data_IF_591840705391
#
_entry.id   IF_591840705391
#
_cell.length_a   1.000
_cell.length_b   1.000
_cell.length_c   1.000
_cell.angle_alpha   90.00
_cell.angle_beta   90.00
_cell.angle_gamma   90.00
#
_symmetry.space_group_name_H-M   'P 1'
#
loop_
_entity.id
_entity.type
_entity.pdbx_description
1 polymer ?
#
# COMPACT_ATOMS: atom_id res chain seq x y z
N UNK A 1 4.81 4.48 -23.03
CA UNK A 1 5.49 4.07 -22.28
C UNK A 1 5.64 3.89 -20.74
N UNK A 2 5.55 2.81 -20.17
CA UNK A 2 5.88 2.61 -18.77
C UNK A 2 6.75 3.18 -18.32
N UNK A 3 6.53 4.40 -17.14
CA UNK A 3 8.26 4.74 -17.01
C UNK A 3 8.69 3.58 -15.42
N UNK A 4 9.28 2.91 -16.20
CA UNK A 4 10.21 2.16 -14.59
C UNK A 4 10.68 2.69 -13.97
N UNK A 5 10.89 3.93 -14.25
CA UNK A 5 11.45 4.99 -13.02
C UNK A 5 10.38 5.40 -11.80
N UNK A 6 9.22 5.35 -12.12
CA UNK A 6 8.28 5.82 -11.23
C UNK A 6 7.17 4.62 -10.98
N UNK A 7 7.84 2.96 -11.00
CA UNK A 7 7.57 1.99 -10.74
C UNK A 7 8.76 1.60 -9.30
N UNK A 8 9.91 1.87 -9.61
CA UNK A 8 10.84 2.04 -8.92
C UNK A 8 11.13 3.37 -7.50
N UNK A 9 10.27 4.24 -8.05
CA UNK A 9 10.30 5.51 -7.42
C UNK A 9 9.09 5.08 -5.87
N UNK A 10 7.71 4.18 -6.60
CA UNK A 10 7.06 3.46 -5.84
C UNK A 10 7.28 2.54 -4.86
N UNK A 11 8.27 2.02 -5.22
CA UNK A 11 8.76 0.80 -4.67
C UNK A 11 10.00 1.22 -3.23
N UNK A 12 10.26 2.35 -3.85
CA UNK A 12 11.27 2.78 -2.70
C UNK A 12 10.56 3.52 -1.93
N UNK A 13 9.54 4.28 -2.19
CA UNK A 13 8.88 5.40 -1.20
C UNK A 13 7.90 4.27 -0.39
N UNK A 14 8.17 2.99 -0.52
CA UNK A 14 7.04 1.83 0.12
C UNK A 14 8.14 1.02 1.08
N UNK A 15 9.22 0.59 0.51
CA UNK A 15 10.47 0.73 1.59
C UNK A 15 10.32 1.70 2.56
N UNK A 16 11.02 2.88 2.22
CA UNK A 16 11.05 3.82 3.18
C UNK A 16 9.84 4.15 4.31
N UNK A 17 8.20 3.76 3.60
CA UNK A 17 7.18 3.71 4.34
C UNK A 17 7.06 2.89 5.89
N UNK A 18 7.32 1.78 5.13
CA UNK A 18 7.81 0.63 5.95
C UNK A 18 9.18 0.52 7.09
N UNK A 19 10.12 1.46 6.81
CA UNK A 19 10.88 1.40 7.77
C UNK A 19 10.65 2.73 8.71
N UNK A 20 10.26 3.86 8.38
CA UNK A 20 9.00 4.47 9.73
C UNK A 20 7.95 4.15 10.07
N UNK A 21 7.17 3.40 9.75
CA UNK A 21 6.40 2.75 10.00
C UNK A 21 6.86 1.60 11.21
N UNK A 22 7.77 0.71 10.99
CA UNK A 22 8.09 -0.01 11.84
C UNK A 22 9.41 0.51 13.08
N UNK A 23 10.06 1.61 12.67
CA UNK A 23 10.55 2.74 13.83
C UNK A 23 9.97 3.29 14.86
N UNK A 24 8.79 3.98 14.12
CA UNK A 24 7.51 4.57 15.22
C UNK A 24 6.92 3.85 15.89
N UNK A 25 6.85 2.57 15.67
CA UNK A 25 6.01 1.64 16.14
C UNK A 25 7.27 0.86 17.12
N UNK A 26 7.92 0.44 16.98
CA UNK A 26 9.15 0.42 17.89
C UNK A 26 9.52 1.27 19.05
N UNK A 27 9.29 2.26 18.73
CA UNK A 27 9.90 3.48 19.42
C UNK A 27 8.38 3.59 20.56
N UNK A 28 7.50 4.10 20.09
CA UNK A 28 6.66 4.41 20.85
C UNK A 28 6.27 2.70 21.92
N UNK A 29 6.52 1.46 21.04
CA UNK A 29 6.05 0.64 22.19
C UNK A 29 7.53 0.86 23.51
N UNK A 30 8.49 0.91 23.32
CA UNK A 30 9.42 1.22 23.88
C UNK A 30 9.48 2.39 25.29
N UNK A 31 8.60 3.69 24.27
CA UNK A 31 8.00 4.20 25.37
C UNK A 31 6.43 4.03 26.66
N UNK A 32 6.37 2.62 26.22
CA UNK A 32 4.98 1.92 26.90
C UNK A 32 3.72 2.46 26.56
N UNK A 33 3.65 3.06 25.50
CA UNK A 33 2.49 2.72 24.77
C UNK A 33 1.80 1.42 24.73
N UNK A 34 0.48 1.04 24.50
CA UNK A 34 0.04 0.17 24.15
C UNK A 34 0.49 -0.53 22.86
N UNK A 35 0.30 -1.53 22.14
CA UNK A 35 0.70 -1.82 20.84
C UNK A 35 -0.27 -1.15 20.07
N UNK A 36 -1.39 -1.36 20.30
CA UNK A 36 -2.49 -1.11 19.58
C UNK A 36 -2.78 0.63 19.32
N UNK A 37 -2.53 1.37 20.63
CA UNK A 37 -2.04 2.56 19.96
C UNK A 37 -1.09 3.14 19.46
N UNK A 38 0.56 2.69 20.00
CA UNK A 38 1.47 2.82 18.65
C UNK A 38 1.03 2.20 17.36
N UNK A 39 0.67 1.33 17.19
CA UNK A 39 0.37 1.05 15.98
C UNK A 39 -0.79 1.90 14.99
N UNK A 40 -1.53 2.58 15.43
CA UNK A 40 -2.55 3.36 14.99
C UNK A 40 -1.79 4.90 14.91
N UNK A 41 -0.77 5.15 15.68
CA UNK A 41 0.04 6.89 15.47
C UNK A 41 1.19 6.59 14.46
N UNK A 42 1.93 5.25 14.14
CA UNK A 42 2.76 4.62 13.55
C UNK A 42 2.18 4.65 12.03
N UNK A 43 1.12 4.24 11.93
CA UNK A 43 0.58 4.10 10.65
C UNK A 43 0.18 5.11 9.61
N UNK A 44 -0.40 6.22 10.71
CA UNK A 44 -1.09 7.07 10.43
C UNK A 44 0.17 8.08 10.02
N UNK A 45 1.19 8.36 10.52
CA UNK A 45 2.20 9.51 10.35
C UNK A 45 2.89 8.67 8.74
N UNK A 46 3.11 7.28 8.85
CA UNK A 46 3.51 6.65 8.01
C UNK A 46 2.75 6.87 6.54
N UNK A 47 1.66 6.43 6.77
CA UNK A 47 1.00 7.06 5.73
C UNK A 47 0.48 8.42 5.05
N UNK A 48 0.63 9.22 5.86
CA UNK A 48 1.10 11.03 5.64
C UNK A 48 2.37 11.11 4.68
N UNK A 49 3.34 10.13 5.15
CA UNK A 49 4.34 10.40 4.81
C UNK A 49 4.56 9.83 3.25
N UNK A 50 3.79 8.47 3.16
CA UNK A 50 3.36 7.56 1.79
C UNK A 50 3.01 8.86 0.79
N UNK A 51 1.69 9.13 0.95
CA UNK A 51 0.94 10.70 0.66
C UNK A 51 1.87 11.70 0.20
N UNK A 52 2.21 12.18 0.86
CA UNK A 52 3.40 13.40 0.13
C UNK A 52 4.64 12.48 -0.32
N UNK A 53 5.28 11.61 -0.15
CA UNK A 53 6.33 10.90 -0.93
C UNK A 53 6.00 10.38 -2.57
N UNK A 54 4.80 10.08 -2.48
CA UNK A 54 4.51 9.80 -3.84
C UNK A 54 3.99 11.34 -4.47
N UNK A 55 3.33 11.95 -3.95
CA UNK A 55 2.93 12.93 -4.36
C UNK A 55 4.30 13.80 -5.54
N UNK A 56 5.29 13.80 -4.45
CA UNK A 56 5.93 15.24 -4.45
C UNK A 56 7.35 13.83 -5.80
N UNK A 57 7.68 12.96 -5.17
CA UNK A 57 8.92 12.16 -5.84
C UNK A 57 8.25 11.00 -6.95
N UNK A 58 6.98 10.17 -6.28
CA UNK A 58 6.72 9.14 -7.83
C UNK A 58 5.85 9.86 -9.07
N UNK A 59 5.12 10.72 -8.67
CA UNK A 59 4.37 11.30 -9.67
C UNK A 59 4.96 12.78 -9.60
N UNK A 60 5.62 13.37 -9.07
CA UNK A 60 6.00 14.69 -9.20
C UNK A 60 4.84 15.85 -9.52
N UNK A 61 3.46 15.86 -9.00
CA UNK A 61 1.98 16.81 -9.49
C UNK A 61 2.63 17.61 -8.96
N UNK A 62 2.76 18.96 -9.52
CA UNK A 62 2.91 20.27 -8.90
C UNK A 62 1.41 20.95 -8.94
N UNK A 63 0.64 21.32 -7.97
CA UNK A 63 -0.62 21.81 -8.34
C UNK A 63 -1.77 21.03 -7.79
N UNK A 64 -2.39 21.13 -7.48
CA UNK A 64 -4.07 20.35 -7.15
C UNK A 64 -4.87 20.50 -5.97
N UNK A 65 -5.78 20.15 -5.63
CA UNK A 65 -6.43 20.10 -4.13
C UNK A 65 -6.24 18.94 -3.53
N UNK A 66 -5.05 19.02 -2.56
CA UNK A 66 -4.49 18.74 -1.46
C UNK A 66 -5.23 17.75 -1.09
N UNK A 67 -6.49 18.13 -0.42
CA UNK A 67 -7.58 17.30 0.03
C UNK A 67 -8.07 16.32 -0.92
N UNK A 68 -8.45 16.55 -2.10
CA UNK A 68 -9.01 15.70 -3.15
C UNK A 68 -7.74 14.82 -3.35
N UNK A 69 -6.49 15.00 -3.54
CA UNK A 69 -5.39 13.77 -3.81
C UNK A 69 -5.42 12.84 -2.26
N UNK A 70 -5.16 13.27 -1.55
CA UNK A 70 -5.34 12.57 0.10
C UNK A 70 -6.56 11.18 -0.18
N UNK A 71 -7.67 12.09 -0.26
CA UNK A 71 -9.15 11.49 -0.40
C UNK A 71 -9.11 10.22 -1.30
N UNK A 72 -8.82 10.54 -2.48
CA UNK A 72 -8.42 9.73 -3.71
C UNK A 72 -7.93 8.32 -3.54
N UNK A 73 -6.36 8.99 -3.01
CA UNK A 73 -5.18 7.69 -2.59
C UNK A 73 -5.70 7.16 -1.65
N UNK A 74 -6.46 7.81 -0.29
CA UNK A 74 -7.04 6.94 0.35
C UNK A 74 -8.16 5.83 0.20
N UNK A 75 -9.27 6.03 -0.70
CA UNK A 75 -10.34 5.47 -1.07
C UNK A 75 -9.58 4.77 -2.59
N UNK A 76 -8.28 5.13 -2.90
CA UNK A 76 -7.89 3.65 -3.49
C UNK A 76 -7.21 2.59 -3.04
N UNK A 77 -6.65 3.10 -2.15
CA UNK A 77 -5.56 2.37 -0.83
C UNK A 77 -6.66 1.28 0.00
N UNK A 78 -7.36 2.10 0.19
CA UNK A 78 -8.98 1.24 0.66
C UNK A 78 -9.49 0.44 -0.07
N UNK A 79 -9.87 0.59 -1.37
CA UNK A 79 -10.42 -0.40 -2.13
C UNK A 79 -9.42 -1.79 -2.48
N UNK A 80 -8.63 -1.12 -2.58
CA UNK A 80 -7.20 -2.28 -3.27
C UNK A 80 -7.07 -3.40 -1.68
N UNK A 81 -6.87 -2.70 -0.81
CA UNK A 81 -6.83 -3.44 0.23
C UNK A 81 -8.51 -4.33 0.80
N UNK A 82 -9.57 -3.66 0.82
CA UNK A 82 -10.57 -4.49 1.28
C UNK A 82 -11.24 -5.17 -0.21
N UNK A 83 -11.35 -4.86 -1.32
CA UNK A 83 -11.54 -5.28 -2.43
C UNK A 83 -10.98 -6.22 -3.20
N UNK A 84 -9.82 -5.55 -4.27
CA UNK A 84 -9.25 -6.26 -4.68
C UNK A 84 -8.51 -7.62 -4.13
N UNK A 85 -7.90 -7.20 -2.51
CA UNK A 85 -7.38 -8.19 -1.83
C UNK A 85 -8.26 -9.45 -1.66
N UNK A 86 -9.46 -9.12 -0.99
CA UNK A 86 -10.28 -9.90 -1.05
C UNK A 86 -10.67 -11.01 -1.65
N UNK A 87 -10.91 -10.25 -2.92
CA UNK A 87 -11.83 -10.96 -4.28
C UNK A 87 -10.62 -11.74 -4.64
N UNK A 88 -9.42 -11.60 -4.28
CA UNK A 88 -8.28 -12.55 -5.15
C UNK A 88 -7.90 -13.33 -5.09
N UNK A 89 -8.28 -13.02 -2.96
CA UNK A 89 -7.71 -14.28 -2.28
C UNK A 89 -8.55 -15.37 -2.18
N UNK A 90 -10.39 -14.80 -2.26
CA UNK A 90 -11.73 -15.93 -2.18
C UNK A 90 -11.36 -16.68 -3.83
N UNK A 91 -10.80 -16.29 -5.07
CA UNK A 91 -10.79 -16.55 -6.34
C UNK A 91 -9.27 -17.48 -6.57
N UNK A 92 -8.67 -17.31 -5.60
CA UNK A 92 -6.95 -17.89 -5.52
C UNK A 92 -6.87 -19.32 -4.78
N UNK A 93 -7.45 -18.75 -3.89
CA UNK A 93 -7.18 -19.42 -2.79
C UNK A 93 -7.37 -21.21 -2.82
N UNK A 94 -8.82 -21.73 -3.57
CA UNK A 94 -8.99 -22.96 -3.42
C UNK A 94 -7.98 -23.56 -4.40
N UNK A 95 -8.10 -22.87 -5.54
CA UNK A 95 -6.79 -23.53 -6.61
C UNK A 95 -5.57 -23.94 -5.89
N UNK A 96 -4.92 -22.60 -5.05
CA UNK A 96 -3.90 -23.23 -4.61
C UNK A 96 -3.66 -23.82 -3.52
N UNK A 97 -4.42 -23.86 -2.48
CA UNK A 97 -4.56 -24.91 -1.45
C UNK A 97 -4.70 -25.87 -2.29
N UNK A 98 -5.41 -26.41 -3.06
CA UNK A 98 -5.33 -27.81 -3.70
C UNK A 98 -4.22 -28.57 -4.59
N UNK A 99 -3.42 -27.45 -4.91
CA UNK A 99 -1.93 -27.37 -5.66
C UNK A 99 -0.81 -27.42 -4.69
N UNK A 100 -0.86 -26.98 -3.30
CA UNK A 100 0.25 -27.12 -2.16
C UNK A 100 -0.33 -28.40 -1.35
N UNK A 101 -1.55 -28.66 -1.28
CA UNK A 101 -1.66 -29.62 -0.52
C UNK A 101 -2.10 -29.17 1.05
N UNK A 102 -1.97 -27.94 1.79
CA UNK A 102 -1.40 -27.09 3.04
C UNK A 102 -2.53 -26.68 2.82
N UNK A 103 -3.28 -25.94 3.83
CA UNK A 103 -4.53 -24.64 3.64
C UNK A 103 -3.30 -23.57 4.27
N UNK A 104 -2.62 -24.06 5.14
CA UNK A 104 -1.74 -22.71 5.23
C UNK A 104 -0.82 -22.41 4.30
N UNK A 105 0.03 -23.04 3.83
CA UNK A 105 0.78 -22.47 2.38
C UNK A 105 0.02 -21.56 1.42
N UNK A 106 -1.08 -22.48 1.27
CA UNK A 106 -1.76 -22.00 0.30
C UNK A 106 -2.47 -20.85 0.32
N UNK A 107 -2.82 -20.15 1.47
CA UNK A 107 -3.61 -19.03 2.27
C UNK A 107 -1.86 -17.56 2.11
N UNK A 108 -1.19 -18.60 2.20
CA UNK A 108 0.36 -17.57 2.22
C UNK A 108 0.37 -16.69 0.82
N UNK A 109 0.22 -18.09 -0.05
CA UNK A 109 0.68 -17.80 -1.74
C UNK A 109 -0.20 -16.91 -2.01
N UNK A 110 -1.76 -17.31 -1.95
CA UNK A 110 -3.11 -16.25 -2.20
C UNK A 110 -2.64 -15.46 -1.73
N UNK A 111 -2.79 -14.78 -0.39
CA UNK A 111 -2.44 -13.54 -0.38
C UNK A 111 -0.90 -12.53 -0.30
N UNK A 112 -0.01 -13.06 -1.33
CA UNK A 112 1.41 -12.67 -1.66
C UNK A 112 0.38 -12.19 -3.20
N UNK A 113 -0.17 -12.82 -4.17
CA UNK A 113 -0.75 -12.43 -5.06
C UNK A 113 -1.67 -11.82 -5.08
N UNK A 114 -2.70 -11.64 -3.86
CA UNK A 114 -3.51 -10.63 -3.71
C UNK A 114 -2.93 -9.09 -3.76
N UNK A 115 -1.73 -9.15 -2.91
CA UNK A 115 -0.76 -8.04 -2.22
C UNK A 115 -0.26 -7.61 -3.49
N UNK A 116 -0.21 -8.26 -4.42
CA UNK A 116 0.95 -7.95 -6.07
C UNK A 116 -0.46 -7.46 -6.83
N UNK A 117 -1.21 -7.94 -6.86
CA UNK A 117 -2.52 -7.57 -7.83
C UNK A 117 -3.21 -6.33 -7.01
N UNK A 118 -3.24 -5.66 -5.96
CA UNK A 118 -3.69 -4.56 -4.96
C UNK A 118 -2.54 -3.74 -5.20
N UNK A 119 -1.41 -3.73 -5.37
CA UNK A 119 -0.40 -3.12 -5.01
C UNK A 119 -0.52 -2.08 -6.91
N UNK A 120 -0.36 -3.51 -8.03
CA UNK A 120 -0.80 -3.01 -9.07
C UNK A 120 -2.12 -2.19 -9.70
N UNK A 121 -2.75 -2.22 -9.12
CA UNK A 121 -3.85 -1.70 -8.90
C UNK A 121 -3.89 -0.20 -8.44
N UNK A 122 -3.20 -0.30 -7.16
CA UNK A 122 -2.95 1.07 -6.76
C UNK A 122 -2.12 1.99 -7.85
N UNK A 123 -0.99 1.29 -7.55
CA UNK A 123 -0.07 1.76 -8.92
C UNK A 123 -0.84 2.51 -10.48
N UNK A 124 -1.59 1.93 -10.68
CA UNK A 124 -2.59 2.07 -11.76
C UNK A 124 -3.33 3.37 -11.49
N UNK A 125 -4.24 3.54 -10.61
CA UNK A 125 -5.27 4.21 -10.14
C UNK A 125 -4.22 5.58 -10.29
N UNK A 126 -3.19 5.47 -8.82
CA UNK A 126 -2.57 6.52 -8.66
C UNK A 126 -2.11 7.31 -9.99
N UNK A 127 -1.51 6.62 -10.99
CA UNK A 127 -0.75 6.84 -11.90
C UNK A 127 -2.17 7.75 -12.84
N UNK A 128 -3.25 7.26 -12.81
CA UNK A 128 -4.22 7.86 -14.18
C UNK A 128 -5.28 8.58 -13.35
N UNK A 129 -5.71 8.52 -12.06
CA UNK A 129 -6.85 9.24 -11.76
C UNK A 129 -6.26 10.04 -10.59
N UNK A 130 -5.30 9.62 -9.84
CA UNK A 130 -4.85 10.46 -8.69
C UNK A 130 -4.12 11.39 -8.83
N UNK A 131 -2.69 11.24 -9.79
CA UNK A 131 -1.76 12.00 -10.20
C UNK A 131 -2.21 12.55 -11.77
N UNK A 132 -2.65 12.79 -12.22
CA UNK A 132 -3.03 13.44 -13.45
C UNK A 132 -2.17 14.35 -13.84
N UNK A 133 -1.26 13.69 -14.86
CA UNK A 133 -0.19 15.46 -15.36
C UNK A 133 -1.29 15.93 -16.00
N UNK A 134 -0.94 17.19 -16.14
CA UNK A 134 -1.13 18.04 -17.11
C UNK A 134 -0.38 18.14 -18.62
#
# INVERSE_FOLDING_TARGET
MKNNSQVLRFSAVGIVNTMIDFGLLFTLKALGLPVISANIISSTIAFIFSFFANKKYTFKSHGGNLVREIALFTIVTLFGLWVIQSVVIYVTYPWISELTNSTSSGLLISKLIATIASLIWNYILYSLVVFKKP
#
